data_IF_081087819146
#
_entry.id   IF_081087819146
#
_cell.length_a   1.000
_cell.length_b   1.000
_cell.length_c   1.000
_cell.angle_alpha   90.00
_cell.angle_beta   90.00
_cell.angle_gamma   90.00
#
_symmetry.space_group_name_H-M   'P 1'
#
loop_
_entity.id
_entity.type
_entity.pdbx_description
1 polymer ?
#
# COMPACT_ATOMS: atom_id res chain seq x y z
N UNK A 1 4.50 55.19 3.68
CA UNK A 1 5.17 54.46 3.50
C UNK A 1 5.76 53.21 4.13
N UNK A 2 5.43 52.85 5.19
CA UNK A 2 5.15 51.36 6.30
C UNK A 2 4.38 50.24 5.31
N UNK A 3 3.39 51.07 4.47
CA UNK A 3 2.14 50.20 4.10
C UNK A 3 2.45 49.59 2.85
N UNK A 4 3.21 50.53 2.10
CA UNK A 4 4.04 49.75 0.74
C UNK A 4 5.19 48.85 1.25
N UNK A 5 5.78 49.27 2.11
CA UNK A 5 6.91 48.47 2.33
C UNK A 5 6.48 47.19 2.52
N UNK A 6 4.98 47.07 3.38
CA UNK A 6 4.59 45.33 4.01
C UNK A 6 4.10 44.70 2.63
N UNK A 7 3.76 45.65 1.83
CA UNK A 7 2.77 44.89 0.68
C UNK A 7 4.43 44.62 -0.95
N UNK A 8 5.04 45.41 -0.61
CA UNK A 8 6.64 44.90 -1.44
C UNK A 8 7.32 43.88 -0.62
N UNK A 9 7.46 43.52 0.18
CA UNK A 9 7.62 42.49 1.08
C UNK A 9 6.56 41.40 1.27
N UNK A 10 5.35 41.27 0.81
CA UNK A 10 4.29 40.04 0.74
C UNK A 10 4.49 39.89 -0.91
N UNK A 11 4.75 40.71 -1.53
CA UNK A 11 4.88 40.34 -3.21
C UNK A 11 6.40 39.81 -3.20
N UNK A 12 7.30 40.36 -2.87
CA UNK A 12 8.60 39.67 -2.57
C UNK A 12 8.77 38.12 -2.12
N UNK A 13 7.59 38.00 -1.09
CA UNK A 13 7.46 36.11 -0.97
C UNK A 13 6.84 35.43 -1.46
N UNK A 14 5.92 36.34 -1.90
CA UNK A 14 4.95 35.70 -3.59
C UNK A 14 5.43 35.19 -4.66
N UNK A 15 6.51 36.13 -5.38
CA UNK A 15 7.52 35.87 -6.22
C UNK A 15 8.74 35.40 -5.93
N UNK A 16 8.70 34.38 -4.92
CA UNK A 16 10.00 33.29 -4.36
C UNK A 16 9.01 32.16 -4.23
N UNK A 17 8.05 32.18 -3.99
CA UNK A 17 6.67 30.84 -4.02
C UNK A 17 6.36 30.30 -5.66
N UNK A 18 7.00 30.89 -6.71
CA UNK A 18 6.72 29.95 -8.26
C UNK A 18 7.65 28.76 -7.65
N UNK A 19 7.39 28.20 -7.94
CA UNK A 19 8.00 27.11 -8.19
C UNK A 19 8.25 26.93 -9.61
N UNK A 20 10.13 27.59 -10.35
CA UNK A 20 10.41 27.28 -11.02
C UNK A 20 10.70 25.39 -11.40
N UNK A 21 9.71 25.23 -11.64
CA UNK A 21 10.14 23.10 -12.35
C UNK A 21 10.76 23.14 -13.70
N UNK A 22 12.50 23.51 -13.21
CA UNK A 22 12.98 23.23 -14.65
C UNK A 22 13.45 21.67 -13.88
N UNK A 23 12.59 20.82 -14.43
CA UNK A 23 12.64 19.18 -14.56
C UNK A 23 14.13 18.91 -14.99
N UNK A 24 15.10 18.76 -13.89
CA UNK A 24 16.08 17.84 -14.26
C UNK A 24 16.35 16.82 -13.55
N UNK A 25 16.02 16.05 -13.89
CA UNK A 25 15.73 14.44 -13.36
C UNK A 25 17.72 13.88 -13.24
N UNK A 26 18.20 14.37 -12.02
CA UNK A 26 19.04 13.60 -11.18
C UNK A 26 18.83 12.60 -10.43
N UNK A 27 19.50 11.64 -10.46
CA UNK A 27 19.19 10.49 -9.53
C UNK A 27 20.20 11.24 -8.24
N UNK A 28 19.02 11.65 -7.22
CA UNK A 28 19.85 12.40 -6.25
C UNK A 28 19.90 10.92 -5.20
N UNK A 29 21.18 10.65 -4.99
CA UNK A 29 21.40 9.66 -3.79
C UNK A 29 21.23 9.76 -2.35
N UNK A 30 20.21 9.95 -1.38
CA UNK A 30 20.52 10.34 -0.18
C UNK A 30 21.91 9.57 0.37
N UNK A 31 22.89 10.66 0.96
CA UNK A 31 23.84 9.99 1.76
C UNK A 31 23.64 9.91 3.49
N UNK A 32 22.91 10.35 4.17
CA UNK A 32 22.27 10.12 5.02
C UNK A 32 21.01 9.17 5.80
N UNK A 33 21.48 8.56 6.61
CA UNK A 33 20.20 7.62 7.52
C UNK A 33 19.32 8.30 7.97
N UNK A 34 18.38 7.95 8.38
CA UNK A 34 16.84 8.54 9.27
C UNK A 34 16.67 7.18 10.15
N UNK A 35 17.35 7.45 11.41
CA UNK A 35 17.10 6.44 12.23
C UNK A 35 15.69 6.01 12.43
N UNK A 36 15.58 4.46 12.85
CA UNK A 36 14.42 4.08 12.66
C UNK A 36 13.54 3.49 11.28
N UNK A 37 14.38 3.98 10.02
CA UNK A 37 14.41 3.44 8.00
C UNK A 37 15.28 2.92 7.75
N UNK A 38 14.82 2.48 6.73
CA UNK A 38 16.36 2.25 5.56
C UNK A 38 16.80 2.83 4.79
N UNK A 39 17.45 2.34 4.10
CA UNK A 39 18.18 3.40 3.30
C UNK A 39 17.54 4.11 2.27
N UNK A 40 17.37 5.31 1.90
CA UNK A 40 16.37 5.55 1.03
C UNK A 40 17.00 5.23 -0.69
N UNK A 41 16.26 4.94 -0.91
CA UNK A 41 16.74 4.54 -2.66
C UNK A 41 16.71 5.78 -3.66
N UNK A 42 15.71 6.91 -3.16
CA UNK A 42 15.46 7.58 -4.25
C UNK A 42 14.75 9.12 -2.82
N UNK A 43 14.82 10.36 -3.80
CA UNK A 43 14.40 11.65 -2.72
C UNK A 43 12.92 11.77 -2.24
N UNK A 44 12.13 11.17 -3.45
CA UNK A 44 10.73 11.03 -2.22
C UNK A 44 10.66 9.92 -1.45
N UNK A 45 11.55 9.10 -1.63
CA UNK A 45 11.23 7.69 -0.25
C UNK A 45 11.93 8.60 0.84
N UNK A 46 12.77 9.16 1.34
CA UNK A 46 13.82 10.00 2.10
C UNK A 46 12.73 10.94 2.65
N UNK A 47 12.08 12.17 1.08
CA UNK A 47 10.98 13.22 2.12
C UNK A 47 9.98 12.07 3.14
N UNK A 48 9.44 11.10 2.26
CA UNK A 48 8.31 10.48 3.15
C UNK A 48 8.98 10.02 4.71
N UNK A 49 10.14 9.38 4.58
CA UNK A 49 11.22 8.64 6.33
C UNK A 49 11.29 10.10 7.13
N UNK A 50 11.10 11.22 6.10
CA UNK A 50 11.52 12.68 7.01
C UNK A 50 10.09 13.02 7.80
N UNK A 51 9.09 12.92 6.72
CA UNK A 51 7.41 12.92 7.36
C UNK A 51 6.77 12.13 8.63
N UNK A 52 7.28 10.76 8.39
CA UNK A 52 7.28 9.76 9.17
C UNK A 52 7.62 9.70 10.82
N UNK A 53 9.13 10.48 10.52
CA UNK A 53 10.01 10.50 11.78
C UNK A 53 9.63 11.39 12.34
N UNK A 54 9.17 12.93 11.39
CA UNK A 54 8.89 14.11 12.44
C UNK A 54 6.93 13.78 13.09
N UNK A 55 6.28 12.81 12.13
CA UNK A 55 5.01 12.53 12.94
C UNK A 55 5.03 11.73 14.10
N UNK A 56 6.11 11.03 14.66
CA UNK A 56 6.27 10.31 15.69
C UNK A 56 6.96 11.47 16.46
N UNK A 57 8.00 12.53 15.89
CA UNK A 57 8.96 13.17 16.93
C UNK A 57 8.04 13.56 17.68
N UNK A 58 6.74 14.29 16.87
CA UNK A 58 5.84 15.26 17.77
C UNK A 58 5.07 14.60 19.03
N UNK A 59 4.70 13.33 18.36
CA UNK A 59 4.16 12.58 19.44
C UNK A 59 4.86 12.16 20.92
N UNK A 60 5.87 11.56 20.53
CA UNK A 60 6.67 11.61 21.64
C UNK A 60 7.24 13.13 22.47
N UNK A 61 7.19 14.11 22.18
CA UNK A 61 7.52 15.59 22.30
C UNK A 61 6.74 15.98 23.19
N UNK A 62 5.19 15.43 22.62
CA UNK A 62 4.00 15.66 23.23
C UNK A 62 3.71 15.16 24.71
N UNK A 63 4.15 14.05 24.33
CA UNK A 63 3.82 13.13 25.50
C UNK A 63 5.09 13.43 26.62
N UNK A 64 5.97 13.98 26.73
CA UNK A 64 7.12 14.39 27.57
C UNK A 64 6.56 15.69 28.21
N UNK A 65 6.12 16.37 27.26
CA UNK A 65 5.53 18.14 27.34
C UNK A 65 4.35 17.87 28.67
N UNK A 66 2.98 16.48 28.41
CA UNK A 66 2.14 16.88 29.34
C UNK A 66 3.05 15.98 30.46
N UNK A 67 3.74 15.08 30.91
CA UNK A 67 4.16 14.63 31.84
C UNK A 67 4.89 15.59 32.69
N UNK A 68 5.34 16.51 32.28
CA UNK A 68 6.11 17.55 32.47
C UNK A 68 4.80 18.65 33.38
N UNK A 69 4.64 18.91 32.32
CA UNK A 69 3.03 19.83 32.90
C UNK A 69 1.90 19.21 33.84
N UNK A 70 1.87 17.61 33.67
CA UNK A 70 1.20 16.93 34.89
C UNK A 70 2.05 17.04 36.29
N UNK A 71 3.28 16.88 36.47
CA UNK A 71 4.19 17.56 37.40
C UNK A 71 4.24 18.70 37.74
N UNK A 72 3.90 19.59 37.69
CA UNK A 72 4.36 21.03 37.58
C UNK A 72 2.61 21.50 38.46
N UNK A 73 1.30 20.46 37.86
CA UNK A 73 0.42 20.69 38.47
C UNK A 73 0.32 19.98 39.26
N UNK A 74 0.84 18.82 39.97
CA UNK A 74 1.03 17.96 41.32
C UNK A 74 1.67 18.57 42.06
N UNK A 75 2.84 19.54 41.87
CA UNK A 75 3.35 20.12 42.98
C UNK A 75 3.45 21.62 43.42
N UNK A 76 2.46 21.49 42.79
CA UNK A 76 1.84 23.27 42.48
C UNK A 76 1.38 24.02 43.83
N UNK A 77 0.93 22.42 44.70
CA UNK A 77 0.51 22.36 46.28
C UNK A 77 -0.44 24.12 46.25
N UNK A 78 -0.97 23.79 45.21
CA UNK A 78 -2.52 25.57 45.72
C UNK A 78 -2.31 26.43 45.32
N UNK A 79 -1.01 27.02 44.91
CA UNK A 79 -0.32 28.30 44.26
C UNK A 79 -0.79 27.87 42.51
N UNK A 80 -2.05 29.33 42.71
CA UNK A 80 -2.54 29.68 41.60
C UNK A 80 -1.99 29.83 40.60
N UNK A 81 -0.21 30.73 40.44
CA UNK A 81 0.14 30.61 39.08
C UNK A 81 0.92 29.84 38.66
N UNK A 82 1.69 28.98 39.58
CA UNK A 82 2.30 28.06 39.21
C UNK A 82 1.23 26.54 38.88
N UNK A 83 -0.10 26.37 39.47
CA UNK A 83 -1.30 25.71 38.51
C UNK A 83 -1.45 26.43 37.03
N UNK A 84 -1.53 27.27 37.08
CA UNK A 84 -2.03 28.50 35.52
C UNK A 84 -0.93 27.52 34.37
N UNK A 85 0.42 28.09 34.92
CA UNK A 85 1.24 27.42 34.18
C UNK A 85 1.42 26.00 33.69
N UNK A 86 1.06 24.97 34.78
CA UNK A 86 0.90 23.75 34.40
C UNK A 86 0.20 23.69 33.38
N UNK A 87 -0.96 23.84 33.44
CA UNK A 87 -2.04 23.96 32.84
C UNK A 87 -2.03 24.62 31.06
N UNK A 88 -1.45 25.68 30.87
CA UNK A 88 -0.72 26.11 29.78
C UNK A 88 -0.11 25.36 29.14
N UNK A 89 1.37 24.74 29.98
CA UNK A 89 2.49 23.57 29.32
C UNK A 89 1.62 22.03 28.48
N UNK A 90 0.62 21.50 29.36
CA UNK A 90 -0.71 20.77 29.18
C UNK A 90 -1.20 21.42 27.70
N UNK A 91 -1.80 22.42 27.54
CA UNK A 91 -2.80 22.99 26.54
C UNK A 91 -1.92 22.90 25.35
N UNK A 92 -0.83 24.07 25.55
CA UNK A 92 -0.47 24.01 24.15
C UNK A 92 0.28 22.64 23.30
N UNK A 93 1.04 21.40 24.90
CA UNK A 93 1.58 20.57 23.95
C UNK A 93 0.18 20.28 23.54
N UNK A 94 -1.24 19.64 23.88
CA UNK A 94 -2.86 19.36 23.29
C UNK A 94 -2.58 19.98 21.97
N UNK A 95 -2.71 21.11 21.82
CA UNK A 95 -3.08 22.15 20.91
C UNK A 95 -1.69 21.46 19.64
N UNK A 96 -0.59 21.49 19.82
CA UNK A 96 0.11 21.46 18.81
C UNK A 96 -0.18 19.36 18.45
N UNK A 97 -0.55 18.58 19.33
CA UNK A 97 -0.75 17.55 18.51
C UNK A 97 -2.19 17.68 17.34
N UNK A 98 -3.05 18.21 18.29
CA UNK A 98 -4.62 18.53 17.65
C UNK A 98 -4.30 19.47 16.07
N UNK A 99 -2.96 19.87 15.74
CA UNK A 99 -2.89 20.92 14.87
C UNK A 99 -1.90 19.80 13.56
N UNK A 100 -1.48 18.77 14.26
CA UNK A 100 -0.81 17.87 13.30
C UNK A 100 -2.15 16.85 13.15
N UNK A 101 -3.04 16.52 13.70
CA UNK A 101 -3.79 15.75 13.35
C UNK A 101 -4.85 16.48 12.13
N UNK A 102 -5.19 17.69 12.60
CA UNK A 102 -5.72 18.22 11.36
C UNK A 102 -5.25 18.87 10.55
N UNK A 103 -3.86 18.83 10.47
CA UNK A 103 -3.06 19.39 8.91
C UNK A 103 -3.40 17.88 8.37
N UNK A 104 -3.08 15.92 9.09
CA UNK A 104 -3.11 15.68 8.73
C UNK A 104 -4.63 15.28 7.65
N UNK A 105 -5.63 15.30 8.82
CA UNK A 105 -7.16 15.23 8.18
C UNK A 105 -7.42 16.13 6.91
N UNK A 106 -6.60 17.09 7.52
CA UNK A 106 -7.29 18.42 5.81
C UNK A 106 -6.31 17.83 4.53
N UNK A 107 -5.17 17.12 5.05
CA UNK A 107 -4.40 16.35 3.82
C UNK A 107 -4.79 15.23 2.91
N UNK A 108 -5.56 14.57 3.74
CA UNK A 108 -6.44 13.26 3.73
C UNK A 108 -8.05 13.64 2.26
N UNK A 109 -8.29 15.05 3.51
CA UNK A 109 -9.63 15.19 2.63
C UNK A 109 -9.69 16.02 1.76
N UNK A 110 -8.24 16.64 1.03
CA UNK A 110 -7.72 17.54 -0.06
C UNK A 110 -7.42 16.39 -1.37
N UNK A 111 -6.86 15.29 -0.95
CA UNK A 111 -6.05 13.93 -1.48
C UNK A 111 -5.82 12.74 -0.69
N UNK A 112 -6.55 11.66 -0.49
CA UNK A 112 -6.14 10.50 0.28
C UNK A 112 -4.25 10.62 -0.30
N UNK A 113 -4.03 10.49 -1.73
CA UNK A 113 -2.94 10.06 -1.95
C UNK A 113 -1.76 11.08 -1.37
N UNK A 114 -1.64 12.19 -0.86
CA UNK A 114 -1.28 13.11 -0.18
C UNK A 114 -0.39 12.44 1.32
N UNK A 115 -1.47 11.66 2.01
CA UNK A 115 -1.38 10.95 3.34
C UNK A 115 -1.14 9.41 2.72
N UNK A 116 -1.44 8.75 2.02
CA UNK A 116 -1.00 7.36 1.38
C UNK A 116 0.05 7.34 0.82
N UNK A 117 1.08 6.87 0.90
CA UNK A 117 2.23 7.35 0.45
C UNK A 117 2.37 6.10 -0.17
N UNK A 118 2.65 6.34 -2.18
CA UNK A 118 3.26 5.42 -2.70
C UNK A 118 4.46 5.43 -2.91
N UNK A 119 5.31 4.44 -3.05
CA UNK A 119 6.63 4.25 -2.80
C UNK A 119 6.81 4.58 -4.60
N UNK A 120 7.66 6.43 -4.56
CA UNK A 120 8.08 6.50 -5.96
C UNK A 120 9.48 6.50 -6.37
N UNK A 121 9.38 4.50 -6.73
CA UNK A 121 10.66 4.48 -7.23
C UNK A 121 11.18 4.69 -8.41
N UNK A 122 12.16 5.45 -8.29
CA UNK A 122 12.67 6.38 -9.68
C UNK A 122 13.28 5.49 -10.43
N UNK A 123 12.45 5.47 -11.99
CA UNK A 123 12.91 4.29 -13.00
C UNK A 123 13.79 5.28 -13.42
N UNK A 124 15.53 4.98 -12.96
CA UNK A 124 16.88 4.60 -13.45
C UNK A 124 16.62 4.23 -14.73
N UNK A 125 16.48 4.92 -16.01
CA UNK A 125 16.17 4.70 -17.36
C UNK A 125 18.12 4.36 -18.11
N UNK A 126 18.35 3.21 -17.98
CA UNK A 126 19.75 2.67 -19.03
C UNK A 126 18.87 1.90 -20.15
N UNK A 127 19.02 2.08 -21.05
CA UNK A 127 18.83 1.33 -22.49
C UNK A 127 19.26 -0.35 -22.18
N UNK A 128 18.75 -0.55 -23.08
CA UNK A 128 19.11 -2.42 -23.58
C UNK A 128 18.98 -3.64 -22.73
N UNK A 129 18.17 -4.09 -22.89
CA UNK A 129 17.65 -5.87 -23.13
C UNK A 129 17.33 -6.73 -21.80
N UNK A 130 16.07 -6.19 -21.72
CA UNK A 130 15.39 -7.47 -21.07
C UNK A 130 16.08 -7.68 -19.40
N UNK A 131 15.42 -7.42 -18.99
CA UNK A 131 15.25 -8.25 -17.57
C UNK A 131 14.52 -6.84 -16.39
N UNK A 132 13.33 -7.53 -16.43
CA UNK A 132 12.10 -6.96 -15.41
C UNK A 132 12.50 -6.53 -13.99
N UNK A 133 12.92 -5.26 -13.78
CA UNK A 133 12.82 -4.90 -12.50
C UNK A 133 11.43 -3.82 -12.04
N UNK A 134 10.79 -4.82 -11.52
CA UNK A 134 9.38 -4.37 -11.17
C UNK A 134 8.89 -3.40 -10.11
N UNK A 135 8.46 -2.58 -10.76
CA UNK A 135 8.21 -1.41 -9.68
C UNK A 135 6.53 -2.28 -8.61
N UNK A 136 6.85 -2.02 -7.59
CA UNK A 136 5.95 -2.63 -6.72
C UNK A 136 4.22 -2.23 -6.87
N UNK A 137 4.22 -1.77 -7.87
CA UNK A 137 2.95 -2.13 -8.93
C UNK A 137 2.85 -2.03 -10.47
N UNK A 138 3.72 -2.78 -11.07
CA UNK A 138 4.44 -2.57 -12.76
C UNK A 138 3.10 -3.01 -13.22
N UNK A 139 2.41 -4.24 -12.70
CA UNK A 139 0.85 -5.00 -13.49
C UNK A 139 -0.10 -3.94 -13.38
N UNK A 140 -0.08 -2.97 -12.07
CA UNK A 140 -1.41 -2.06 -12.48
C UNK A 140 -1.08 -0.71 -13.20
N UNK A 141 0.01 -0.58 -13.69
CA UNK A 141 0.57 0.73 -14.50
C UNK A 141 0.72 0.10 -15.75
N UNK A 142 0.52 -1.36 -16.11
CA UNK A 142 0.61 -1.69 -17.37
C UNK A 142 -0.58 -2.00 -17.60
N UNK A 143 -1.88 -2.59 -16.84
CA UNK A 143 -2.89 -2.51 -16.53
C UNK A 143 -4.07 -1.48 -16.95
N UNK A 144 -3.35 -0.35 -16.26
CA UNK A 144 -4.22 1.30 -16.24
C UNK A 144 -2.91 1.95 -17.02
N UNK A 145 -2.49 2.25 -18.18
CA UNK A 145 -1.60 3.42 -18.54
C UNK A 145 -2.49 4.33 -18.37
N UNK A 146 -3.61 4.76 -18.66
CA UNK A 146 -4.47 5.87 -18.17
C UNK A 146 -5.50 5.74 -16.72
N UNK A 147 -5.00 6.44 -16.05
CA UNK A 147 -5.84 6.49 -14.75
C UNK A 147 -6.84 7.27 -14.92
N UNK A 148 -7.40 7.72 -15.99
CA UNK A 148 -8.96 8.56 -16.17
C UNK A 148 -9.31 7.71 -17.41
N UNK A 149 -9.62 6.35 -17.70
CA UNK A 149 -10.34 5.50 -18.59
C UNK A 149 -10.84 5.29 -17.52
N UNK A 150 -12.05 4.97 -18.32
CA UNK A 150 -13.71 4.78 -17.95
C UNK A 150 -13.58 3.54 -18.70
N UNK A 151 -12.96 3.14 -19.17
CA UNK A 151 -13.05 1.78 -20.36
C UNK A 151 -12.73 0.78 -19.53
N UNK A 152 -13.30 -0.41 -19.40
CA UNK A 152 -12.43 -1.74 -18.87
C UNK A 152 -11.29 -2.09 -18.95
N UNK A 153 -10.52 -2.77 -18.35
CA UNK A 153 -9.18 -3.05 -18.47
C UNK A 153 -9.47 -4.59 -19.51
N UNK A 154 -8.45 -4.94 -20.26
CA UNK A 154 -8.44 -5.67 -21.54
C UNK A 154 -7.37 -6.43 -20.95
N UNK A 155 -7.72 -7.53 -19.72
CA UNK A 155 -6.57 -8.64 -19.26
C UNK A 155 -6.66 -9.53 -20.49
N UNK A 156 -6.75 -9.43 -21.56
CA UNK A 156 -6.19 -10.24 -22.68
C UNK A 156 -4.55 -10.04 -23.15
N UNK A 157 -4.72 -8.80 -22.79
CA UNK A 157 -3.09 -8.14 -23.37
C UNK A 157 -2.34 -8.13 -22.14
N UNK A 158 -2.42 -9.15 -20.82
CA UNK A 158 -1.78 -9.22 -19.77
C UNK A 158 -0.42 -9.87 -20.49
N UNK A 159 0.96 -9.82 -20.13
CA UNK A 159 1.76 -10.01 -20.75
C UNK A 159 2.37 -11.65 -20.14
N UNK A 160 2.67 -12.99 -21.20
CA UNK A 160 2.89 -13.74 -20.96
C UNK A 160 3.96 -14.15 -20.16
N UNK A 161 3.88 -14.65 -18.92
CA UNK A 161 5.15 -14.52 -17.91
C UNK A 161 5.29 -16.20 -17.56
N UNK A 162 6.33 -16.63 -17.23
CA UNK A 162 6.81 -18.32 -17.62
C UNK A 162 6.61 -18.46 -15.94
N UNK A 163 5.70 -19.57 -15.79
CA UNK A 163 5.57 -19.99 -14.30
C UNK A 163 6.88 -20.66 -13.95
N UNK A 164 7.32 -20.31 -12.43
CA UNK A 164 8.11 -20.61 -11.67
C UNK A 164 8.43 -22.48 -11.38
N UNK A 165 9.52 -23.16 -11.89
CA UNK A 165 10.09 -24.21 -12.10
C UNK A 165 9.49 -24.71 -10.59
N UNK A 166 9.80 -23.86 -9.50
CA UNK A 166 9.64 -24.61 -7.98
C UNK A 166 8.12 -24.77 -8.06
N UNK A 167 7.24 -23.79 -8.55
CA UNK A 167 6.14 -24.13 -8.23
C UNK A 167 5.50 -25.23 -9.23
N UNK A 168 6.09 -25.68 -10.34
CA UNK A 168 5.76 -26.69 -11.39
C UNK A 168 5.67 -28.27 -10.41
N UNK A 169 6.55 -28.35 -9.29
CA UNK A 169 6.88 -29.28 -8.89
C UNK A 169 6.13 -29.62 -7.20
N UNK A 170 5.78 -28.13 -6.46
CA UNK A 170 5.13 -28.18 -5.92
C UNK A 170 3.48 -28.32 -5.36
N UNK A 171 3.20 -28.07 -6.94
CA UNK A 171 1.48 -28.01 -6.75
C UNK A 171 1.07 -29.49 -8.07
N UNK A 172 0.21 -29.93 -7.04
CA UNK A 172 -0.35 -31.38 -7.34
C UNK A 172 -1.84 -31.06 -8.51
N UNK A 173 -1.75 -31.66 -9.29
CA UNK A 173 -2.57 -31.57 -10.89
C UNK A 173 -4.08 -31.23 -10.74
N UNK A 174 -4.51 -31.04 -9.57
CA UNK A 174 -5.99 -30.55 -9.07
C UNK A 174 -6.18 -30.67 -7.35
N UNK A 175 -6.80 -29.73 -7.20
CA UNK A 175 -7.20 -29.84 -5.76
C UNK A 175 -8.35 -29.47 -5.41
N UNK A 176 -9.40 -30.03 -4.79
CA UNK A 176 -10.51 -29.33 -4.57
C UNK A 176 -11.14 -28.88 -5.61
N UNK A 177 -11.13 -29.09 -7.14
CA UNK A 177 -11.46 -29.07 -7.99
C UNK A 177 -10.99 -27.37 -8.73
N UNK A 178 -10.19 -27.07 -8.37
CA UNK A 178 -9.18 -25.42 -8.21
C UNK A 178 -8.09 -26.40 -9.47
N UNK A 179 -7.83 -26.19 -10.38
CA UNK A 179 -6.78 -26.27 -11.50
C UNK A 179 -5.54 -25.97 -11.12
N UNK A 180 -4.41 -26.81 -11.12
CA UNK A 180 -2.92 -26.36 -10.82
C UNK A 180 -2.58 -25.19 -11.55
N UNK A 181 -3.12 -24.43 -12.37
CA UNK A 181 -2.29 -23.75 -13.53
C UNK A 181 -2.94 -22.36 -12.33
N UNK A 182 -4.10 -22.16 -11.61
CA UNK A 182 -4.87 -21.42 -10.72
C UNK A 182 -3.82 -21.31 -9.73
N UNK A 183 -3.58 -22.76 -8.98
CA UNK A 183 -2.97 -22.93 -8.19
C UNK A 183 -1.40 -22.56 -7.89
N UNK A 184 -0.77 -22.70 -9.12
CA UNK A 184 0.31 -22.41 -9.39
C UNK A 184 0.88 -20.87 -9.40
N UNK A 185 -0.43 -20.18 -9.83
CA UNK A 185 -0.22 -18.75 -10.65
C UNK A 185 -0.36 -18.00 -9.02
N UNK A 186 -1.28 -18.61 -8.34
CA UNK A 186 -1.20 -17.85 -6.70
C UNK A 186 -0.37 -18.42 -5.96
N UNK A 187 0.46 -19.08 -6.05
CA UNK A 187 1.54 -19.41 -4.88
C UNK A 187 2.82 -18.65 -5.50
N UNK A 188 2.97 -18.62 -6.83
CA UNK A 188 4.24 -17.90 -7.08
C UNK A 188 3.79 -16.27 -7.40
N UNK A 189 2.43 -15.67 -7.11
CA UNK A 189 2.14 -14.22 -6.88
C UNK A 189 2.62 -14.28 -5.51
N UNK A 190 2.04 -15.21 -4.47
CA UNK A 190 1.82 -14.70 -3.04
C UNK A 190 3.19 -15.23 -2.33
N UNK A 191 4.03 -16.48 -2.46
CA UNK A 191 5.15 -16.41 -1.88
C UNK A 191 6.55 -16.86 -2.66
N UNK A 192 6.93 -16.77 -4.23
CA UNK A 192 7.17 -17.04 -4.82
C UNK A 192 7.33 -18.79 -5.08
N UNK A 193 6.37 -19.67 -4.41
CA UNK A 193 5.89 -20.68 -4.02
C UNK A 193 6.88 -21.17 -3.11
N UNK A 194 6.80 -20.21 -1.84
CA UNK A 194 7.88 -20.89 -0.79
C UNK A 194 9.15 -20.19 -1.00
N UNK A 195 10.12 -19.34 -2.07
CA UNK A 195 11.01 -19.23 -1.90
C UNK A 195 11.23 -17.75 -1.32
N UNK A 196 10.40 -17.16 -1.37
CA UNK A 196 10.76 -16.09 -0.24
C UNK A 196 10.70 -16.04 1.11
N UNK A 197 11.18 -15.05 1.81
CA UNK A 197 11.12 -14.77 3.56
C UNK A 197 9.31 -14.83 3.80
N UNK A 198 8.72 -14.43 2.80
CA UNK A 198 7.25 -14.15 2.93
C UNK A 198 6.33 -15.07 3.44
N UNK A 199 6.89 -16.47 3.09
CA UNK A 199 6.12 -17.67 3.16
C UNK A 199 5.91 -18.38 4.62
N UNK A 200 6.80 -17.73 5.82
CA UNK A 200 6.63 -17.54 7.11
C UNK A 200 5.57 -17.02 7.93
N UNK A 201 5.18 -15.09 7.46
CA UNK A 201 4.09 -14.65 8.04
C UNK A 201 4.43 -12.83 6.92
N UNK A 202 3.46 -12.72 6.86
CA UNK A 202 3.54 -11.38 6.31
C UNK A 202 2.50 -10.31 7.62
N UNK A 203 3.21 -9.04 6.74
CA UNK A 203 2.43 -8.00 7.90
C UNK A 203 1.01 -7.93 7.80
N UNK A 204 0.20 -8.76 7.18
CA UNK A 204 -1.05 -8.78 7.08
C UNK A 204 -1.77 -10.32 7.42
N UNK A 205 -0.94 -10.57 8.70
CA UNK A 205 -1.03 -12.46 9.27
C UNK A 205 -1.65 -13.07 8.46
N UNK A 206 -0.99 -13.31 6.74
CA UNK A 206 -1.52 -14.37 5.80
C UNK A 206 0.09 -14.96 6.31
N UNK A 207 -0.66 -16.89 6.08
CA UNK A 207 0.34 -17.98 6.20
C UNK A 207 0.66 -19.04 5.21
N UNK A 208 2.21 -19.67 5.21
CA UNK A 208 2.05 -20.64 4.38
C UNK A 208 2.16 -19.83 2.63
N UNK A 209 2.49 -20.80 1.85
CA UNK A 209 3.00 -20.51 0.24
C UNK A 209 2.06 -19.36 -0.25
N UNK A 210 0.54 -19.99 0.13
CA UNK A 210 -0.60 -19.32 -0.47
C UNK A 210 -1.18 -18.04 0.07
N UNK A 211 -0.28 -18.05 1.06
CA UNK A 211 -0.44 -16.36 2.02
C UNK A 211 -2.54 -16.26 2.71
N UNK A 212 -2.42 -17.35 3.43
CA UNK A 212 -3.73 -17.10 3.91
C UNK A 212 -3.94 -16.90 5.19
N UNK A 213 -5.14 -15.70 5.37
CA UNK A 213 -5.23 -15.75 6.73
C UNK A 213 -5.81 -17.31 7.64
N UNK A 214 -5.43 -17.45 8.93
CA UNK A 214 -5.92 -18.56 9.68
C UNK A 214 -7.29 -18.58 9.66
N UNK A 215 -8.18 -17.58 10.08
CA UNK A 215 -9.51 -17.68 9.91
C UNK A 215 -10.15 -17.89 8.66
N UNK A 216 -9.44 -17.53 7.72
CA UNK A 216 -10.08 -17.87 6.45
C UNK A 216 -9.54 -19.35 5.98
N UNK A 217 -8.39 -20.27 6.54
CA UNK A 217 -8.32 -21.29 5.81
C UNK A 217 -8.57 -22.47 6.88
N UNK A 218 -9.17 -21.75 7.81
CA UNK A 218 -9.51 -22.70 9.31
C UNK A 218 -9.23 -23.30 10.07
N UNK A 219 -7.81 -23.33 9.55
CA UNK A 219 -6.40 -23.79 10.40
C UNK A 219 -5.62 -22.82 10.86
N UNK A 220 -4.53 -23.32 11.80
CA UNK A 220 -3.70 -22.65 12.21
C UNK A 220 -2.64 -22.13 11.50
N UNK A 221 -2.03 -20.91 11.63
CA UNK A 221 -0.50 -20.19 10.71
C UNK A 221 0.50 -21.10 10.83
N UNK A 222 0.64 -21.79 12.36
CA UNK A 222 1.85 -22.81 12.70
C UNK A 222 1.50 -23.65 11.14
N UNK A 223 0.53 -24.71 11.17
CA UNK A 223 -0.41 -25.85 10.21
C UNK A 223 0.18 -25.28 8.58
N UNK A 224 0.09 -24.03 8.37
CA UNK A 224 0.02 -23.72 7.24
C UNK A 224 1.58 -23.19 6.71
N UNK A 225 1.87 -22.68 7.64
CA UNK A 225 3.65 -22.41 7.00
C UNK A 225 4.43 -24.35 7.17
N UNK A 226 4.15 -25.01 8.12
CA UNK A 226 5.12 -25.99 8.03
C UNK A 226 4.18 -27.42 7.27
N UNK A 227 3.22 -27.48 6.39
CA UNK A 227 2.69 -28.19 5.43
C UNK A 227 2.03 -27.13 4.52
N UNK A 228 2.72 -27.22 3.16
CA UNK A 228 2.94 -27.09 1.98
C UNK A 228 1.61 -27.15 1.70
N UNK A 229 0.87 -28.87 1.33
CA UNK A 229 -0.04 -29.30 1.07
C UNK A 229 -1.39 -29.01 2.48
N UNK A 230 -1.30 -28.56 3.28
CA UNK A 230 -2.90 -28.28 4.07
C UNK A 230 -2.50 -26.55 3.23
N UNK A 231 -1.85 -25.98 2.86
CA UNK A 231 -1.76 -24.15 2.72
C UNK A 231 -2.48 -24.26 1.14
N UNK A 232 -1.78 -25.59 0.29
CA UNK A 232 -2.69 -25.45 -0.85
C UNK A 232 -4.02 -25.72 -1.03
N UNK A 233 -4.13 -26.99 -0.25
CA UNK A 233 -5.44 -27.25 0.07
C UNK A 233 -6.73 -26.13 0.51
N UNK A 234 -6.44 -25.45 1.89
CA UNK A 234 -6.34 -24.11 2.16
C UNK A 234 -7.16 -23.52 1.35
N UNK A 235 -6.32 -23.06 0.03
CA UNK A 235 -6.35 -21.83 -0.53
C UNK A 235 -7.91 -22.52 -1.83
N UNK A 236 -7.22 -23.41 -2.12
CA UNK A 236 -8.34 -24.46 -3.22
C UNK A 236 -9.70 -24.26 -2.67
N UNK A 237 -10.04 -24.83 -1.35
CA UNK A 237 -11.47 -24.67 -0.34
C UNK A 237 -11.98 -23.11 -0.67
N UNK A 238 -10.97 -22.28 -0.12
CA UNK A 238 -11.09 -20.63 -0.15
C UNK A 238 -11.81 -20.35 -1.49
N UNK A 239 -11.17 -21.14 -2.49
CA UNK A 239 -11.15 -20.72 -3.99
C UNK A 239 -13.05 -21.00 -4.25
N UNK A 240 -12.89 -22.68 -3.64
CA UNK A 240 -14.06 -23.47 -4.19
C UNK A 240 -15.93 -23.11 -3.85
N UNK A 241 -15.28 -22.21 -2.13
CA UNK A 241 -16.22 -22.10 -2.05
C UNK A 241 -16.78 -20.58 -2.05
N UNK A 242 -16.19 -19.91 -3.11
CA UNK A 242 -16.31 -18.65 -3.35
C UNK A 242 -16.93 -18.87 -5.02
N UNK A 243 -16.96 -20.02 -5.58
CA UNK A 243 -17.62 -20.13 -7.09
C UNK A 243 -18.71 -19.51 -7.87
N UNK A 244 -19.46 -19.05 -7.08
CA UNK A 244 -20.77 -18.19 -7.49
C UNK A 244 -20.05 -16.90 -8.01
N UNK A 245 -19.14 -16.55 -7.56
CA UNK A 245 -18.88 -14.70 -6.81
C UNK A 245 -18.01 -14.74 -8.67
N UNK A 246 -16.99 -15.88 -9.18
CA UNK A 246 -16.52 -15.55 -9.70
C UNK A 246 -16.45 -16.32 -10.92
N UNK A 247 -17.09 -17.25 -11.22
CA UNK A 247 -17.53 -17.93 -12.51
C UNK A 247 -16.62 -19.15 -13.22
N UNK A 248 -15.43 -19.40 -12.37
CA UNK A 248 -14.26 -19.51 -12.68
C UNK A 248 -13.63 -19.20 -13.83
N UNK A 249 -13.87 -17.68 -13.96
CA UNK A 249 -12.97 -17.05 -15.17
C UNK A 249 -11.62 -16.58 -14.08
N UNK A 250 -10.15 -17.00 -14.18
CA UNK A 250 -9.37 -17.25 -13.75
C UNK A 250 -8.52 -15.72 -13.16
N UNK A 251 -8.76 -14.74 -13.99
CA UNK A 251 -9.02 -13.04 -13.61
C UNK A 251 -9.54 -12.98 -11.97
N UNK A 252 -11.28 -12.69 -12.29
CA UNK A 252 -11.71 -12.86 -11.11
C UNK A 252 -11.41 -13.53 -9.73
N UNK A 253 -10.83 -15.03 -10.14
CA UNK A 253 -9.87 -15.56 -9.41
C UNK A 253 -8.91 -14.91 -8.35
N UNK A 254 -7.80 -14.00 -9.23
CA UNK A 254 -6.86 -13.54 -8.60
C UNK A 254 -7.37 -12.58 -8.07
N UNK A 255 -8.17 -11.71 -8.46
CA UNK A 255 -8.71 -10.30 -7.92
C UNK A 255 -9.55 -10.33 -6.61
N UNK A 256 -10.57 -11.93 -6.70
CA UNK A 256 -11.20 -12.12 -5.31
C UNK A 256 -10.34 -12.33 -4.50
N UNK A 257 -9.46 -13.51 -4.96
CA UNK A 257 -7.83 -14.16 -3.63
C UNK A 257 -7.51 -12.71 -3.12
N UNK A 258 -6.75 -11.61 -3.88
CA UNK A 258 -6.07 -10.57 -3.14
C UNK A 258 -7.05 -9.82 -2.27
N UNK A 259 -8.09 -9.34 -2.58
CA UNK A 259 -9.44 -8.38 -1.97
C UNK A 259 -10.15 -9.27 -1.74
N UNK A 260 -10.77 -10.29 -1.48
CA UNK A 260 -12.06 -10.96 -1.33
C UNK A 260 -12.97 -10.91 -2.54
N UNK A 261 -13.76 -11.74 -2.31
CA UNK A 261 -14.54 -11.90 -3.23
C UNK A 261 -16.22 -11.27 -3.12
N UNK A 262 -15.98 -10.80 -2.59
CA UNK A 262 -17.26 -9.41 -2.44
C UNK A 262 -17.65 -8.81 -3.53
N UNK A 263 -19.06 -9.19 -3.88
CA UNK A 263 -20.03 -8.95 -4.71
C UNK A 263 -20.63 -7.58 -5.23
N UNK A 264 -20.16 -7.25 -3.97
CA UNK A 264 -21.31 -6.03 -3.45
C UNK A 264 -20.48 -5.02 -2.55
N UNK A 265 -20.82 -3.75 -2.63
CA UNK A 265 -20.21 -2.48 -1.54
C UNK A 265 -18.73 -2.44 -2.43
N UNK A 266 -17.91 -2.40 -1.13
CA UNK A 266 -16.30 -2.39 -1.68
C UNK A 266 -15.64 -3.44 -2.51
N UNK A 267 -17.06 -4.74 -2.27
CA UNK A 267 -15.69 -5.85 -2.84
C UNK A 267 -15.12 -5.40 -4.12
N UNK A 268 -14.31 -6.48 -4.39
CA UNK A 268 -13.40 -6.01 -6.05
C UNK A 268 -14.38 -6.65 -7.19
N UNK A 269 -14.75 -7.83 -6.84
CA UNK A 269 -16.37 -8.26 -7.65
C UNK A 269 -17.16 -7.70 -7.46
N UNK A 270 -17.49 -6.64 -7.01
CA UNK A 270 -18.78 -5.40 -7.24
C UNK A 270 -18.50 -5.19 -8.57
N UNK A 271 -19.82 -4.70 -8.76
CA UNK A 271 -20.20 -3.90 -10.02
C UNK A 271 -19.36 -2.44 -10.25
N UNK A 272 -18.64 -2.05 -10.97
CA UNK A 272 -18.20 -0.43 -10.98
C UNK A 272 -19.53 0.22 -11.23
N UNK A 273 -19.39 1.57 -10.36
CA UNK A 273 -20.03 2.61 -10.67
C UNK A 273 -19.59 4.09 -12.23
N UNK A 274 -18.05 3.42 -12.06
CA UNK A 274 -17.43 4.61 -12.49
C UNK A 274 -17.29 4.14 -14.14
N UNK A 275 -17.30 3.07 -13.98
CA UNK A 275 -16.91 2.07 -15.52
C UNK A 275 -18.13 1.30 -15.72
N UNK A 276 -19.59 1.56 -16.41
CA UNK A 276 -20.46 0.35 -16.48
C UNK A 276 -20.41 -0.77 -17.18
N UNK A 277 -20.76 -1.48 -16.62
CA UNK A 277 -20.81 -2.88 -17.67
C UNK A 277 -19.86 -3.80 -16.86
N UNK A 278 -18.72 -3.04 -16.10
CA UNK A 278 -17.55 -4.08 -15.54
C UNK A 278 -17.49 -3.94 -13.89
N UNK A 279 -16.84 -4.98 -13.18
CA UNK A 279 -16.00 -5.10 -12.21
C UNK A 279 -15.57 -3.78 -11.55
N UNK A 280 -15.37 -3.37 -9.95
CA UNK A 280 -14.33 -2.91 -9.82
C UNK A 280 -12.82 -2.71 -10.31
N UNK A 281 -12.46 -4.32 -9.46
CA UNK A 281 -11.42 -4.53 -9.96
C UNK A 281 -10.96 -4.09 -11.62
N UNK A 282 -11.75 -4.35 -12.60
CA UNK A 282 -11.66 -4.21 -14.03
C UNK A 282 -11.77 -2.20 -14.85
N UNK A 283 -11.94 -1.45 -13.53
CA UNK A 283 -11.92 0.10 -13.77
C UNK A 283 -10.65 0.55 -13.37
N UNK A 284 -10.20 1.53 -14.19
CA UNK A 284 -8.70 2.48 -14.07
C UNK A 284 -9.21 3.30 -13.13
N UNK A 285 -10.51 4.19 -13.62
CA UNK A 285 -10.94 5.30 -12.82
C UNK A 285 -11.17 5.49 -11.47
N UNK A 286 -10.46 5.74 -10.54
CA UNK A 286 -10.66 5.52 -9.29
C UNK A 286 -10.79 4.17 -8.97
N UNK A 287 -10.00 3.65 -9.08
CA UNK A 287 -10.28 2.40 -8.28
C UNK A 287 -10.51 1.99 -6.68
N UNK A 288 -10.39 2.94 -5.79
CA UNK A 288 -11.32 3.00 -4.73
C UNK A 288 -9.94 1.79 -3.95
N UNK A 289 -9.05 1.71 -4.14
CA UNK A 289 -7.78 1.14 -2.98
C UNK A 289 -7.34 -0.10 -3.91
N UNK A 290 -8.43 -0.45 -4.82
CA UNK A 290 -7.98 -1.48 -6.00
C UNK A 290 -6.63 -2.17 -6.72
N UNK A 291 -6.18 -1.02 -6.66
CA UNK A 291 -4.68 -0.93 -7.05
C UNK A 291 -3.94 -2.06 -7.16
N UNK A 292 -3.80 -2.67 -5.67
CA UNK A 292 -3.44 -3.92 -5.59
C UNK A 292 -3.89 -5.28 -6.39
N UNK A 293 -5.30 -4.98 -6.19
CA UNK A 293 -6.12 -6.42 -6.85
C UNK A 293 -5.99 -5.91 -8.45
N UNK A 294 -5.81 -5.42 -9.25
CA UNK A 294 -5.60 -4.68 -10.12
C UNK A 294 -4.08 -4.99 -10.68
N UNK A 295 -3.31 -5.19 -10.12
CA UNK A 295 -2.22 -5.43 -10.15
C UNK A 295 -1.89 -6.99 -10.09
N UNK A 296 -2.36 -7.92 -9.32
CA UNK A 296 -2.60 -8.80 -8.53
C UNK A 296 -3.15 -9.80 -9.96
N UNK A 297 -4.09 -9.12 -10.42
CA UNK A 297 -5.06 -10.01 -11.34
C UNK A 297 -4.36 -9.65 -12.64
N UNK A 298 -3.97 -8.68 -13.07
CA UNK A 298 -3.13 -8.48 -14.15
C UNK A 298 -2.03 -9.20 -14.14
N UNK A 299 -0.89 -9.65 -13.02
CA UNK A 299 0.51 -10.06 -13.18
C UNK A 299 -0.12 -12.33 -13.09
N UNK A 300 -1.26 -11.87 -12.68
CA UNK A 300 -1.74 -13.42 -12.43
C UNK A 300 -2.10 -14.12 -13.46
N UNK A 301 -2.86 -13.47 -14.57
CA UNK A 301 -3.33 -13.22 -15.62
C UNK A 301 -2.37 -13.74 -17.14
N UNK A 302 -1.15 -12.92 -16.65
CA UNK A 302 0.01 -13.22 -16.92
C UNK A 302 0.63 -14.53 -16.97
N UNK A 303 0.53 -15.08 -15.51
CA UNK A 303 1.38 -16.33 -15.36
C UNK A 303 0.78 -17.44 -15.34
N UNK A 304 -0.95 -17.43 -15.37
CA UNK A 304 -1.43 -18.53 -15.74
C UNK A 304 -1.59 -18.61 -17.24
N UNK A 305 -1.24 -17.74 -18.51
CA UNK A 305 -0.96 -17.76 -20.10
C UNK A 305 0.47 -18.30 -20.37
N UNK A 306 1.23 -18.55 -19.15
CA UNK A 306 2.30 -18.57 -19.45
C UNK A 306 2.75 -20.07 -18.94
N UNK A 307 2.02 -21.17 -18.58
CA UNK A 307 2.07 -22.20 -17.76
C UNK A 307 2.28 -23.93 -18.64
#
# INVERSE_FOLDING_TARGET
>A
MKTKIKIFFLALLFLNLIPAFCLAADTYVPMEKIPGFEDPADFPTYLMNIYKFGLGAIGVSAMFMIMIGGYMYLTSAGNTAQTGKAKGVIFDAIAGLILALVSYVLLWTINPDLVKFKSITSGTTTGETGTTGTSEYAGYNAACPDPTSKVPIDFSESPTISASSTCKNLIPNDVNGVSKEILRTIAQLESSCGTDSNAENSSAECCGIMQLKPDTAGISCSELVSNNTASIEAAAKYIKDNASNHDDDPVKIFAGYNSGYGTSGSGSLAPSVDCPGSLKFQCCYDPQELDESIHYAWKGNGIYKGQ
#
